data_IF_307212841282
#
_entry.id   IF_307212841282
#
_cell.length_a   1.000
_cell.length_b   1.000
_cell.length_c   1.000
_cell.angle_alpha   90.00
_cell.angle_beta   90.00
_cell.angle_gamma   90.00
#
_symmetry.space_group_name_H-M   'P 1'
#
loop_
_entity.id
_entity.type
_entity.pdbx_description
1 polymer ?
#
# COMPACT_ATOMS: atom_id res chain seq x y z
N UNK A 1 -25.76 -31.53 -23.70
CA UNK A 1 -26.34 -29.98 -23.53
C UNK A 1 -25.57 -29.54 -22.06
N UNK A 2 -25.10 -28.25 -22.12
CA UNK A 2 -24.61 -28.10 -21.38
C UNK A 2 -25.21 -27.79 -19.78
N UNK A 3 -25.36 -28.30 -18.74
CA UNK A 3 -25.97 -28.72 -17.95
C UNK A 3 -25.95 -26.98 -17.06
N UNK A 4 -27.94 -26.21 -16.91
CA UNK A 4 -27.55 -25.00 -16.90
C UNK A 4 -27.44 -25.16 -14.81
N UNK A 5 -26.55 -23.61 -14.48
CA UNK A 5 -26.38 -24.06 -13.12
C UNK A 5 -27.34 -22.97 -12.53
N UNK A 6 -27.85 -23.41 -11.07
CA UNK A 6 -28.80 -23.09 -10.48
C UNK A 6 -28.52 -23.13 -8.89
N UNK A 7 -29.58 -23.12 -8.06
CA UNK A 7 -29.09 -22.94 -6.72
C UNK A 7 -29.36 -24.62 -5.94
N UNK A 8 -30.15 -25.66 -7.14
CA UNK A 8 -29.97 -26.66 -6.90
C UNK A 8 -28.46 -27.29 -6.78
N UNK A 9 -28.04 -27.50 -7.91
CA UNK A 9 -26.80 -28.04 -8.11
C UNK A 9 -25.57 -26.90 -7.90
N UNK A 10 -25.37 -25.91 -7.24
CA UNK A 10 -24.34 -25.18 -7.69
C UNK A 10 -23.09 -25.75 -6.51
N UNK A 11 -23.62 -26.53 -5.71
CA UNK A 11 -22.73 -26.73 -4.33
C UNK A 11 -22.01 -28.10 -5.41
N UNK A 12 -22.82 -28.67 -5.97
CA UNK A 12 -21.95 -30.28 -6.68
C UNK A 12 -20.90 -29.60 -8.06
N UNK A 13 -21.54 -28.32 -8.32
CA UNK A 13 -21.00 -27.41 -9.29
C UNK A 13 -19.48 -27.33 -8.68
N UNK A 14 -19.47 -26.57 -7.40
CA UNK A 14 -18.37 -26.10 -7.11
C UNK A 14 -17.77 -27.48 -6.35
N UNK A 15 -18.08 -28.34 -5.99
CA UNK A 15 -17.00 -29.45 -5.64
C UNK A 15 -16.31 -30.23 -6.55
N UNK A 16 -17.31 -30.22 -7.92
CA UNK A 16 -16.63 -30.69 -9.20
C UNK A 16 -15.67 -30.08 -10.03
N UNK A 17 -15.62 -28.14 -9.44
CA UNK A 17 -14.80 -27.56 -9.73
C UNK A 17 -13.63 -27.69 -8.90
N UNK A 18 -13.67 -27.92 -8.01
CA UNK A 18 -12.92 -28.38 -6.92
C UNK A 18 -12.05 -29.35 -6.89
N UNK A 19 -12.60 -30.44 -7.70
CA UNK A 19 -11.67 -31.77 -7.53
C UNK A 19 -11.10 -31.56 -9.01
N UNK A 20 -11.52 -30.97 -9.98
CA UNK A 20 -11.17 -31.25 -11.60
C UNK A 20 -10.62 -29.94 -12.15
N UNK A 21 -10.74 -28.70 -11.18
CA UNK A 21 -10.33 -27.50 -11.90
C UNK A 21 -11.00 -27.49 -13.25
N UNK A 22 -11.90 -27.52 -13.67
CA UNK A 22 -12.60 -27.48 -14.78
C UNK A 22 -12.83 -26.01 -15.64
N UNK A 23 -12.10 -25.36 -16.30
CA UNK A 23 -11.96 -23.75 -16.20
C UNK A 23 -13.65 -23.67 -16.94
N UNK A 24 -14.28 -24.13 -17.73
CA UNK A 24 -15.16 -23.89 -18.09
C UNK A 24 -16.67 -24.10 -16.95
N UNK A 25 -16.69 -25.25 -16.69
CA UNK A 25 -17.05 -25.33 -15.34
C UNK A 25 -17.55 -24.44 -14.43
N UNK A 26 -16.01 -23.78 -13.53
CA UNK A 26 -16.10 -22.65 -12.80
C UNK A 26 -16.19 -21.43 -13.41
N UNK A 27 -16.11 -21.06 -14.38
CA UNK A 27 -16.92 -19.29 -15.31
C UNK A 27 -17.95 -19.42 -14.99
N UNK A 28 -18.61 -20.68 -15.33
CA UNK A 28 -20.27 -20.74 -15.39
C UNK A 28 -20.50 -21.03 -14.09
N UNK A 29 -19.95 -21.20 -13.03
CA UNK A 29 -20.56 -21.64 -11.27
C UNK A 29 -20.16 -19.80 -11.31
N UNK A 30 -19.37 -19.65 -11.30
CA UNK A 30 -18.57 -18.17 -10.43
C UNK A 30 -19.41 -17.02 -11.41
N UNK A 31 -20.07 -17.55 -12.71
CA UNK A 31 -20.95 -15.97 -13.28
C UNK A 31 -22.21 -16.21 -12.93
N UNK A 32 -23.02 -17.28 -12.88
CA UNK A 32 -23.82 -17.79 -11.74
C UNK A 32 -24.24 -16.85 -10.46
N UNK A 33 -23.30 -17.43 -10.06
CA UNK A 33 -23.38 -16.68 -8.16
C UNK A 33 -22.81 -15.66 -8.14
N UNK A 34 -21.99 -14.76 -9.32
CA UNK A 34 -22.16 -13.10 -8.93
C UNK A 34 -23.13 -12.40 -9.24
N UNK A 35 -24.22 -12.99 -10.55
CA UNK A 35 -25.21 -12.33 -11.15
C UNK A 35 -26.34 -12.49 -9.82
N UNK A 36 -26.36 -13.77 -8.91
CA UNK A 36 -27.41 -13.70 -7.94
C UNK A 36 -27.48 -13.47 -6.89
N UNK A 37 -25.91 -13.28 -6.14
CA UNK A 37 -25.70 -12.53 -5.19
C UNK A 37 -25.40 -10.53 -5.51
N UNK A 38 -25.17 -10.15 -6.91
CA UNK A 38 -24.86 -8.99 -6.56
C UNK A 38 -26.42 -8.14 -6.64
N UNK A 39 -27.39 -8.79 -7.10
CA UNK A 39 -28.48 -8.42 -6.58
C UNK A 39 -28.97 -7.85 -4.95
N UNK A 40 -28.22 -8.48 -4.25
CA UNK A 40 -28.45 -8.21 -2.84
C UNK A 40 -26.98 -7.46 -1.91
N UNK A 41 -26.39 -6.94 -2.85
CA UNK A 41 -24.87 -5.95 -2.66
C UNK A 41 -25.36 -5.00 -3.08
N UNK A 42 -25.12 -3.86 -2.04
CA UNK A 42 -25.11 -2.71 -2.33
C UNK A 42 -24.22 -2.36 -3.49
N UNK A 43 -24.47 -1.40 -4.51
CA UNK A 43 -23.62 -1.14 -5.64
C UNK A 43 -21.59 -0.65 -5.15
N UNK A 44 -21.89 0.08 -4.10
CA UNK A 44 -20.59 0.21 -3.78
C UNK A 44 -19.93 -0.80 -2.90
N UNK A 45 -20.57 -1.87 -2.70
CA UNK A 45 -19.65 -3.12 -1.99
C UNK A 45 -18.93 -4.37 -2.97
N UNK A 46 -19.06 -4.12 -4.24
CA UNK A 46 -18.60 -5.11 -4.98
C UNK A 46 -17.15 -5.99 -4.81
N UNK A 47 -16.79 -5.08 -4.04
CA UNK A 47 -15.20 -5.34 -2.97
C UNK A 47 -15.35 -6.69 -1.86
N UNK A 48 -16.63 -6.50 -1.30
CA UNK A 48 -16.91 -7.81 -0.29
C UNK A 48 -17.45 -8.79 -1.17
N UNK A 49 -18.43 -8.81 -2.39
CA UNK A 49 -18.49 -9.83 -3.03
C UNK A 49 -17.47 -10.59 -3.80
N UNK A 50 -16.81 -9.70 -4.28
CA UNK A 50 -15.46 -10.17 -5.02
C UNK A 50 -14.18 -11.49 -4.12
N UNK A 51 -14.44 -10.79 -2.93
CA UNK A 51 -13.71 -11.59 -1.72
C UNK A 51 -14.35 -12.35 -1.45
N UNK A 52 -15.11 -12.59 -1.30
CA UNK A 52 -16.23 -13.74 -0.76
C UNK A 52 -16.39 -14.94 -1.95
N UNK A 53 -16.15 -14.57 -2.88
CA UNK A 53 -15.97 -15.20 -4.52
C UNK A 53 -14.31 -15.67 -4.47
N UNK A 54 -13.52 -15.34 -4.06
CA UNK A 54 -12.08 -15.82 -4.14
C UNK A 54 -12.07 -16.92 -3.35
N UNK A 55 -12.34 -16.55 -2.12
CA UNK A 55 -12.67 -17.00 -0.85
C UNK A 55 -13.50 -18.46 -1.21
N UNK A 56 -14.16 -18.66 -2.09
CA UNK A 56 -14.77 -19.71 -2.59
C UNK A 56 -14.26 -20.53 -3.91
N UNK A 57 -13.49 -19.81 -5.03
CA UNK A 57 -12.42 -20.25 -5.29
C UNK A 57 -11.40 -21.11 -5.14
N UNK A 58 -10.47 -20.48 -3.97
CA UNK A 58 -9.56 -20.94 -3.01
C UNK A 58 -9.81 -22.39 -2.40
N UNK A 59 -10.85 -22.45 -1.65
CA UNK A 59 -11.68 -23.23 -0.81
C UNK A 59 -12.85 -23.73 -1.58
N UNK A 60 -13.20 -23.77 -2.73
CA UNK A 60 -14.20 -24.56 -2.83
C UNK A 60 -14.92 -25.91 -2.24
N UNK A 61 -14.55 -26.05 -1.31
CA UNK A 61 -15.22 -27.37 -0.80
C UNK A 61 -15.62 -27.16 0.70
N UNK A 62 -15.24 -25.80 0.91
CA UNK A 62 -15.81 -25.38 1.86
C UNK A 62 -17.15 -24.97 2.27
N UNK A 63 -18.14 -25.27 1.29
CA UNK A 63 -19.43 -24.85 1.09
C UNK A 63 -19.67 -26.35 0.98
N UNK A 64 -19.84 -27.29 2.26
CA UNK A 64 -20.22 -28.73 2.15
C UNK A 64 -21.04 -28.86 1.91
N UNK A 65 -21.35 -30.05 1.39
CA UNK A 65 -22.76 -30.68 1.28
C UNK A 65 -24.02 -30.79 2.09
N UNK A 66 -23.42 -30.44 4.00
CA UNK A 66 -24.10 -30.30 4.84
C UNK A 66 -24.99 -28.92 4.48
N UNK A 67 -24.91 -27.95 3.73
CA UNK A 67 -25.54 -27.13 3.68
C UNK A 67 -26.60 -27.11 2.88
N UNK A 68 -27.64 -27.13 4.12
CA UNK A 68 -29.22 -27.05 4.02
C UNK A 68 -29.73 -25.91 2.93
N UNK A 69 -29.17 -24.63 2.87
CA UNK A 69 -29.47 -23.58 2.10
C UNK A 69 -28.29 -22.98 1.08
N UNK A 70 -27.71 -23.10 0.22
CA UNK A 70 -26.42 -22.94 -0.58
C UNK A 70 -26.85 -21.13 -0.83
N UNK A 71 -27.65 -20.73 -1.22
CA UNK A 71 -28.14 -19.37 -1.52
C UNK A 71 -28.47 -18.66 0.02
N UNK A 72 -28.60 -19.05 1.03
CA UNK A 72 -28.95 -18.20 2.23
C UNK A 72 -27.48 -18.43 2.99
N UNK A 73 -26.69 -19.42 2.75
CA UNK A 73 -25.46 -19.31 3.25
C UNK A 73 -24.28 -18.07 2.84
N UNK A 74 -24.48 -18.16 1.16
CA UNK A 74 -23.81 -17.47 0.47
C UNK A 74 -23.86 -15.89 0.85
N UNK A 75 -25.52 -16.02 1.09
CA UNK A 75 -25.85 -14.50 0.99
C UNK A 75 -25.59 -14.08 2.36
N UNK A 76 -25.62 -15.11 3.54
CA UNK A 76 -24.89 -14.55 5.16
C UNK A 76 -23.56 -14.15 5.04
N UNK A 77 -22.82 -15.01 3.90
CA UNK A 77 -21.33 -14.66 4.07
C UNK A 77 -20.74 -13.31 3.64
N UNK A 78 -21.76 -13.21 2.43
CA UNK A 78 -21.07 -11.67 1.25
C UNK A 78 -21.76 -10.71 2.92
N UNK A 79 -23.06 -10.31 3.29
CA UNK A 79 -23.63 -9.82 4.04
C UNK A 79 -22.74 -9.63 5.24
N UNK A 80 -22.28 -10.76 5.83
CA UNK A 80 -21.39 -10.36 7.00
C UNK A 80 -20.19 -9.81 6.40
N UNK A 81 -19.29 -10.19 5.80
CA UNK A 81 -18.53 -9.61 4.47
C UNK A 81 -18.58 -8.03 4.19
N UNK A 82 -20.01 -7.56 3.94
CA UNK A 82 -19.97 -5.99 3.72
C UNK A 82 -20.37 -5.68 5.11
N UNK A 83 -20.82 -5.90 6.17
CA UNK A 83 -20.62 -5.56 7.71
C UNK A 83 -19.45 -5.80 8.29
N UNK A 84 -18.37 -6.54 8.18
CA UNK A 84 -16.83 -6.88 8.21
C UNK A 84 -16.19 -5.61 7.96
N UNK A 85 -16.46 -5.19 6.77
CA UNK A 85 -15.99 -4.03 5.70
C UNK A 85 -16.53 -2.97 6.58
N UNK A 86 -17.81 -2.70 6.99
CA UNK A 86 -18.73 -1.44 7.29
C UNK A 86 -18.03 -0.96 8.80
N UNK A 87 -18.23 -2.10 9.23
CA UNK A 87 -17.23 -2.24 10.71
C UNK A 87 -15.96 -2.22 10.77
N UNK A 88 -14.85 -2.35 9.85
CA UNK A 88 -13.67 -1.92 9.83
C UNK A 88 -13.58 -0.41 9.29
N UNK A 89 -14.67 0.01 8.41
CA UNK A 89 -14.90 1.59 8.46
C UNK A 89 -15.13 2.08 9.52
N UNK A 90 -16.36 1.67 10.69
CA UNK A 90 -16.89 2.04 11.77
C UNK A 90 -15.68 1.51 12.86
N UNK A 91 -15.22 0.88 13.00
CA UNK A 91 -13.85 0.64 13.50
C UNK A 91 -12.33 1.94 13.52
N UNK A 92 -12.53 2.24 12.45
CA UNK A 92 -11.75 2.79 11.95
C UNK A 92 -12.74 4.70 12.46
N UNK A 93 -13.80 4.67 12.58
CA UNK A 93 -14.59 6.21 12.80
C UNK A 93 -14.72 5.73 14.29
N UNK A 94 -14.75 5.04 15.33
CA UNK A 94 -15.16 4.71 16.69
C UNK A 94 -13.74 4.45 17.27
N UNK A 95 -12.46 4.49 16.39
CA UNK A 95 -11.24 5.08 17.17
C UNK A 95 -11.23 6.08 17.21
N UNK A 96 -11.74 6.73 16.15
CA UNK A 96 -11.44 8.25 15.80
C UNK A 96 -12.44 9.14 16.99
N UNK A 97 -13.58 8.25 17.85
CA UNK A 97 -14.43 9.17 18.78
C UNK A 97 -13.97 8.50 20.07
N UNK A 98 -13.85 7.30 20.37
CA UNK A 98 -13.07 6.67 21.80
C UNK A 98 -11.86 7.80 22.44
N UNK A 99 -11.05 7.93 21.11
CA UNK A 99 -9.75 8.53 21.54
C UNK A 99 -9.86 9.91 21.96
N UNK A 100 -11.35 10.61 22.17
CA UNK A 100 -11.02 12.11 22.18
C UNK A 100 -11.24 11.97 23.93
N UNK A 101 -12.19 11.13 24.49
CA UNK A 101 -12.37 11.14 25.84
C UNK A 101 -11.15 10.49 27.07
N UNK A 102 -10.58 9.65 27.02
CA UNK A 102 -9.46 9.72 27.56
C UNK A 102 -8.32 10.17 27.82
N UNK A 103 -8.19 10.95 26.72
CA UNK A 103 -6.72 11.91 26.57
C UNK A 103 -6.82 13.29 26.85
N UNK A 104 -8.10 13.72 27.36
CA UNK A 104 -7.95 15.28 28.12
C UNK A 104 -7.20 15.28 29.07
N UNK A 105 -6.02 14.47 29.53
CA UNK A 105 -5.15 14.60 30.55
C UNK A 105 -3.96 14.34 30.09
N UNK A 106 -3.68 14.05 28.43
CA UNK A 106 -2.48 13.51 27.56
C UNK A 106 -2.67 14.58 26.23
N UNK A 107 -3.93 15.23 25.71
CA UNK A 107 -3.99 15.66 24.71
C UNK A 107 -2.86 16.78 24.31
N UNK A 108 -2.91 17.70 25.65
CA UNK A 108 -2.06 18.78 25.20
C UNK A 108 -0.35 18.46 24.50
N UNK A 109 -0.24 17.62 24.68
CA UNK A 109 1.31 16.94 24.31
C UNK A 109 1.46 16.63 22.82
N UNK A 110 -0.07 15.73 22.59
CA UNK A 110 0.76 15.45 21.10
C UNK A 110 0.12 16.13 19.95
N UNK A 111 -0.67 16.91 20.30
CA UNK A 111 -1.17 18.41 19.42
C UNK A 111 0.25 18.89 19.41
N UNK A 112 1.00 19.48 20.58
CA UNK A 112 2.35 19.96 19.85
C UNK A 112 3.44 19.43 19.22
N UNK A 113 3.35 18.18 18.81
CA UNK A 113 3.74 17.47 17.78
C UNK A 113 3.59 17.55 16.83
N UNK A 114 2.24 17.29 16.22
CA UNK A 114 1.52 17.46 14.88
C UNK A 114 1.79 18.62 14.04
N UNK A 115 1.35 20.43 15.43
CA UNK A 115 1.91 21.22 15.26
C UNK A 115 2.97 21.67 14.52
N UNK A 116 4.15 20.76 15.52
CA UNK A 116 5.71 20.65 15.00
C UNK A 116 5.93 20.61 14.02
N UNK A 117 5.64 19.51 12.97
CA UNK A 117 5.89 18.82 11.71
C UNK A 117 5.42 19.24 11.01
N UNK A 118 3.84 20.19 10.70
CA UNK A 118 3.88 21.50 9.70
C UNK A 118 4.27 22.08 9.34
N UNK A 119 5.51 22.68 9.75
CA UNK A 119 6.60 23.55 10.06
C UNK A 119 7.65 22.79 8.98
N UNK A 120 7.98 21.93 9.22
CA UNK A 120 8.79 20.69 8.54
C UNK A 120 8.08 20.73 7.17
N UNK A 121 6.81 20.26 6.74
CA UNK A 121 6.45 19.67 5.69
C UNK A 121 6.50 21.54 4.55
N UNK A 122 6.13 22.19 5.09
CA UNK A 122 6.38 23.27 4.30
C UNK A 122 7.57 24.08 3.88
N UNK A 123 8.33 23.36 4.83
CA UNK A 123 9.26 23.92 4.43
C UNK A 123 10.47 22.73 3.17
N UNK A 124 9.85 21.71 3.87
CA UNK A 124 10.38 20.87 2.86
C UNK A 124 9.86 21.11 1.61
N UNK A 125 9.04 21.32 1.02
CA UNK A 125 8.02 22.01 -0.25
C UNK A 125 9.08 23.12 -0.83
N UNK A 126 9.37 24.14 0.05
CA UNK A 126 10.50 25.28 -0.15
C UNK A 126 11.53 25.03 -0.91
N UNK A 127 12.35 23.91 -0.40
CA UNK A 127 13.61 23.34 -1.34
C UNK A 127 13.79 22.85 -2.56
N UNK A 128 14.24 22.79 -3.16
CA UNK A 128 14.73 22.62 -4.73
C UNK A 128 14.87 20.86 -4.55
N UNK A 129 13.37 20.62 -5.19
CA UNK A 129 13.61 18.36 -5.80
C UNK A 129 14.87 17.96 -5.30
N UNK A 130 15.10 18.67 -6.09
CA UNK A 130 16.97 17.60 -5.83
C UNK A 130 17.63 17.42 -3.91
N UNK A 131 17.02 18.59 -3.39
CA UNK A 131 17.23 18.68 -1.80
C UNK A 131 16.26 18.09 -1.28
N UNK A 132 15.12 18.03 -1.52
CA UNK A 132 14.10 17.32 -1.12
C UNK A 132 13.98 16.03 -0.71
N UNK A 133 14.19 15.49 -2.45
CA UNK A 133 14.38 14.18 -2.66
C UNK A 133 15.77 13.49 -1.33
N UNK A 134 16.69 14.34 -1.28
CA UNK A 134 18.24 13.62 -0.50
C UNK A 134 17.67 13.79 0.94
N UNK A 135 16.90 14.63 2.15
CA UNK A 135 16.49 14.63 2.76
C UNK A 135 15.58 13.40 3.45
N UNK A 136 14.60 12.92 2.29
CA UNK A 136 13.44 12.20 2.44
C UNK A 136 13.78 11.02 2.04
N UNK A 137 14.80 10.67 1.14
CA UNK A 137 15.48 9.74 0.77
C UNK A 137 16.08 9.10 2.00
N UNK A 138 17.05 9.97 2.79
CA UNK A 138 18.02 9.84 3.62
C UNK A 138 17.16 9.68 5.07
N UNK A 139 15.92 9.86 5.73
CA UNK A 139 15.63 9.92 6.77
C UNK A 139 14.67 8.77 6.57
N UNK A 140 14.17 8.40 5.60
CA UNK A 140 13.17 7.33 5.84
C UNK A 140 11.44 7.67 5.76
N UNK A 141 11.09 9.37 6.38
CA UNK A 141 10.02 8.98 6.98
C UNK A 141 9.03 10.07 6.58
N UNK A 142 9.20 10.03 4.88
CA UNK A 142 8.08 10.54 4.36
C UNK A 142 8.00 9.73 2.79
N UNK A 143 6.58 9.61 2.66
CA UNK A 143 5.77 9.26 0.95
C UNK A 143 6.52 10.29 -0.02
N UNK A 144 7.73 9.13 -0.59
CA UNK A 144 8.21 10.17 -2.09
C UNK A 144 7.25 10.22 -3.33
N UNK A 145 6.81 11.52 -3.34
CA UNK A 145 5.46 11.99 -4.30
C UNK A 145 5.79 11.47 -5.99
N UNK A 146 4.73 11.38 -6.25
CA UNK A 146 4.78 11.10 -8.09
C UNK A 146 5.83 12.20 -8.76
N UNK A 147 5.85 13.43 -8.22
CA UNK A 147 6.67 13.92 -9.02
C UNK A 147 8.15 14.03 -8.78
N UNK A 148 8.06 13.43 -7.30
CA UNK A 148 10.33 13.67 -6.88
C UNK A 148 10.54 11.68 -7.68
N UNK A 149 9.64 10.81 -8.00
CA UNK A 149 9.67 9.69 -8.80
C UNK A 149 9.84 10.32 -9.85
N UNK A 150 8.81 10.76 -10.87
CA UNK A 150 8.92 11.52 -12.11
C UNK A 150 10.34 12.05 -12.52
N UNK A 151 10.89 13.07 -11.58
CA UNK A 151 12.27 13.87 -11.64
C UNK A 151 13.42 12.68 -11.30
N UNK A 152 13.36 11.89 -10.88
CA UNK A 152 14.38 10.41 -10.82
C UNK A 152 14.12 10.41 -12.05
N UNK A 153 13.41 9.39 -12.41
CA UNK A 153 13.07 9.00 -13.46
C UNK A 153 13.49 9.59 -15.05
N UNK A 154 13.43 10.84 -15.18
CA UNK A 154 14.14 11.76 -16.09
C UNK A 154 15.33 12.12 -15.53
N UNK A 155 16.05 12.02 -14.74
CA UNK A 155 17.81 12.03 -14.11
C UNK A 155 18.48 10.62 -14.65
N UNK A 156 17.69 9.64 -14.29
CA UNK A 156 18.15 8.06 -14.76
C UNK A 156 17.77 7.60 -16.41
N UNK A 157 17.15 8.85 -16.91
CA UNK A 157 16.63 8.37 -18.72
C UNK A 157 15.86 6.70 -18.30
N UNK A 158 15.13 6.57 -17.44
CA UNK A 158 14.80 5.27 -17.04
C UNK A 158 12.95 5.27 -16.67
N UNK A 159 12.22 4.20 -16.48
CA UNK A 159 11.27 4.46 -16.17
C UNK A 159 11.03 4.11 -14.64
N UNK A 160 9.47 4.54 -13.88
CA UNK A 160 9.43 5.20 -12.59
C UNK A 160 8.88 4.10 -12.50
N UNK A 161 8.80 3.16 -12.55
CA UNK A 161 8.84 1.75 -11.77
C UNK A 161 10.05 1.02 -11.49
N UNK A 162 10.82 1.55 -12.37
CA UNK A 162 12.47 0.83 -11.83
C UNK A 162 13.25 1.52 -10.89
N UNK A 163 12.77 3.45 -10.74
CA UNK A 163 13.30 4.01 -9.60
C UNK A 163 12.27 3.56 -8.89
N UNK A 164 11.17 3.01 -8.25
CA UNK A 164 10.62 2.63 -7.32
C UNK A 164 11.07 1.44 -6.74
N UNK A 165 10.92 0.60 -7.60
CA UNK A 165 11.86 -0.55 -7.15
C UNK A 165 13.50 -0.55 -6.52
N UNK A 166 14.25 0.58 -7.15
CA UNK A 166 15.28 0.55 -6.85
C UNK A 166 15.42 1.38 -5.14
N UNK A 167 14.63 1.88 -5.21
CA UNK A 167 14.16 3.09 -3.91
C UNK A 167 13.96 1.63 -2.61
N UNK A 168 12.93 0.69 -3.01
CA UNK A 168 12.20 0.04 -2.20
C UNK A 168 13.71 -0.77 -1.75
N UNK A 169 14.36 -1.87 -2.20
CA UNK A 169 15.29 -2.05 -2.39
C UNK A 169 16.58 -1.30 -1.75
N UNK A 170 16.51 -0.63 -1.54
CA UNK A 170 17.39 0.31 -0.46
C UNK A 170 16.94 0.03 0.83
N UNK A 171 15.52 0.64 0.74
CA UNK A 171 14.65 1.00 1.96
C UNK A 171 14.98 -0.83 3.23
N UNK A 172 15.07 -1.79 2.19
CA UNK A 172 15.19 -3.11 2.99
C UNK A 172 16.17 -3.72 2.86
N UNK A 173 17.44 -2.66 3.09
CA UNK A 173 18.68 -3.39 2.92
C UNK A 173 19.07 -2.90 4.02
N UNK A 174 20.39 -3.80 5.06
CA UNK A 174 20.41 -4.41 6.42
C UNK A 174 21.48 -3.49 7.00
N UNK A 175 22.53 -3.27 5.89
CA UNK A 175 23.97 -2.19 5.68
C UNK A 175 23.63 -0.98 5.84
N UNK A 176 23.61 -0.14 6.99
CA UNK A 176 23.52 1.18 6.69
C UNK A 176 24.60 2.31 5.86
N UNK A 177 26.05 1.92 5.26
CA UNK A 177 26.84 2.30 5.15
C UNK A 177 27.00 1.81 3.39
N UNK A 178 26.22 0.45 3.42
CA UNK A 178 25.35 0.09 1.74
C UNK A 178 24.32 0.80 1.27
N UNK A 179 23.69 1.39 2.17
CA UNK A 179 22.14 1.58 1.83
C UNK A 179 22.60 3.15 1.75
N UNK A 180 23.25 3.92 2.44
CA UNK A 180 23.93 5.22 2.27
C UNK A 180 24.63 5.71 0.64
N UNK A 181 25.39 4.22 0.18
CA UNK A 181 26.25 4.67 -1.04
C UNK A 181 24.79 4.25 -1.99
N UNK A 182 24.07 3.11 -2.15
CA UNK A 182 23.12 3.21 -3.13
C UNK A 182 21.97 4.16 -3.21
N UNK A 183 21.90 5.12 -1.85
CA UNK A 183 21.05 6.22 -1.92
C UNK A 183 21.79 7.20 -2.97
N UNK A 184 22.90 7.68 -2.55
CA UNK A 184 23.85 8.07 -3.32
C UNK A 184 23.82 8.41 -4.98
N UNK A 185 23.53 6.90 -5.09
CA UNK A 185 23.54 6.29 -7.58
C UNK A 185 22.43 6.92 -7.42
N UNK A 186 21.19 7.07 -6.67
CA UNK A 186 19.81 7.18 -6.45
C UNK A 186 19.47 8.82 -6.93
N UNK A 187 20.46 9.31 -6.36
CA UNK A 187 19.71 11.07 -6.55
C UNK A 187 21.55 11.59 -7.42
N UNK A 188 22.39 10.68 -7.50
CA UNK A 188 23.44 11.23 -8.29
C UNK A 188 23.84 10.21 -9.36
N UNK A 189 23.22 9.91 -10.49
CA UNK A 189 22.98 8.33 -11.33
C UNK A 189 24.69 9.05 -12.25
N UNK A 190 25.82 8.54 -11.70
CA UNK A 190 27.10 9.17 -12.64
C UNK A 190 27.96 7.45 -13.06
N UNK A 191 28.33 7.28 -13.92
CA UNK A 191 28.85 6.17 -14.42
C UNK A 191 29.50 5.31 -13.19
N UNK A 192 28.89 4.25 -12.30
CA UNK A 192 29.51 4.08 -11.08
C UNK A 192 31.17 3.21 -11.35
N UNK A 193 32.03 4.25 -10.39
CA UNK A 193 33.54 3.39 -10.95
C UNK A 193 33.42 2.53 -9.20
N UNK A 194 33.79 1.33 -9.75
CA UNK A 194 34.11 0.15 -8.91
C UNK A 194 35.64 0.97 -7.86
N UNK A 195 36.06 2.10 -8.04
CA UNK A 195 37.18 2.63 -7.27
C UNK A 195 36.64 2.90 -5.41
N UNK A 196 37.36 2.65 -4.68
CA UNK A 196 37.46 3.00 -3.68
C UNK A 196 37.00 4.76 -3.13
N UNK A 197 38.49 4.71 -3.81
CA UNK A 197 38.24 6.63 -3.69
C UNK A 197 37.59 7.50 -4.07
N UNK A 198 36.97 6.61 -5.37
CA UNK A 198 35.96 7.38 -6.26
C UNK A 198 34.31 7.33 -5.71
N UNK A 199 34.13 5.96 -4.84
CA UNK A 199 33.09 5.53 -3.61
C UNK A 199 33.07 7.13 -3.17
N UNK A 200 34.28 6.70 -1.98
CA UNK A 200 34.50 7.52 -1.10
C UNK A 200 34.36 9.42 -1.34
N UNK A 201 34.58 9.49 -2.65
CA UNK A 201 34.39 10.97 -2.67
C UNK A 201 32.92 11.16 -3.29
N UNK A 202 31.87 10.13 -3.60
CA UNK A 202 30.27 10.28 -4.02
C UNK A 202 29.71 10.44 -2.43
N UNK A 203 30.14 10.02 -1.45
CA UNK A 203 29.97 9.11 -0.39
C UNK A 203 29.82 10.90 0.24
N UNK A 204 30.95 11.48 0.07
CA UNK A 204 31.27 13.13 1.10
C UNK A 204 30.70 13.98 0.35
N UNK A 205 30.29 13.68 -1.54
CA UNK A 205 29.35 14.86 -1.91
C UNK A 205 27.91 14.98 -1.45
N UNK A 206 27.30 13.57 -1.44
CA UNK A 206 26.44 13.14 -0.86
C UNK A 206 26.31 13.35 0.76
N UNK A 207 27.14 13.43 1.62
CA UNK A 207 27.09 14.00 2.87
C UNK A 207 27.20 15.56 2.92
N UNK A 208 27.78 15.89 1.92
CA UNK A 208 27.83 17.53 2.15
C UNK A 208 26.66 18.01 1.61
N UNK A 209 25.81 17.86 0.41
CA UNK A 209 24.58 17.54 -0.19
C UNK A 209 23.49 17.46 0.62
N UNK A 210 23.50 16.59 1.95
CA UNK A 210 22.44 16.24 3.01
C UNK A 210 22.69 17.56 3.85
N UNK A 211 24.23 17.97 4.41
CA UNK A 211 24.33 18.48 5.27
C UNK A 211 23.76 20.61 4.74
N UNK A 212 23.69 20.10 3.32
CA UNK A 212 23.24 21.61 3.12
C UNK A 212 21.83 21.76 2.82
N UNK A 213 21.33 20.39 2.40
CA UNK A 213 19.67 20.55 2.59
C UNK A 213 19.12 20.27 4.33
N UNK A 214 20.00 20.29 4.92
CA UNK A 214 19.50 19.89 6.76
C UNK A 214 19.92 21.71 6.87
N UNK A 215 20.82 22.16 6.50
CA UNK A 215 21.29 23.53 6.97
C UNK A 215 19.98 24.32 6.09
N UNK A 216 19.25 24.43 5.19
CA UNK A 216 18.72 24.89 4.55
C UNK A 216 16.88 24.76 4.40
N UNK A 217 17.00 24.02 5.38
CA UNK A 217 15.61 23.16 5.63
C UNK A 217 15.52 23.98 7.52
N UNK A 218 17.21 24.03 8.37
CA UNK A 218 16.85 24.52 9.66
C UNK A 218 16.59 26.19 9.20
N UNK A 219 17.26 27.02 8.62
CA UNK A 219 16.92 28.17 8.19
C UNK A 219 15.85 28.70 7.83
N UNK A 220 14.98 27.55 6.97
CA UNK A 220 13.38 27.84 6.83
C UNK A 220 12.70 27.78 7.74
N UNK A 221 12.87 26.78 9.14
CA UNK A 221 12.79 26.62 9.79
C UNK A 221 12.47 27.68 11.21
N UNK A 222 13.06 28.36 10.81
CA UNK A 222 13.79 29.62 11.70
C UNK A 222 14.43 29.41 12.68
N UNK A 223 15.41 27.85 12.72
CA UNK A 223 16.23 27.54 13.97
C UNK A 223 17.98 27.90 13.39
N UNK A 224 18.45 29.05 14.64
CA UNK A 224 20.11 29.52 14.05
C UNK A 224 20.59 27.62 13.55
N UNK A 225 21.95 28.15 13.14
CA UNK A 225 22.54 27.15 12.34
C UNK A 225 23.62 27.46 12.84
#
# INVERSE_FOLDING_TARGET
>A
MPEEINWTNVVDCLHRYGVTRDRVLGERTFRFLYVELARVVPEHNHDALQTVLLKLHTCPTKLGAAVKSPKAWLRKAVRNKVLDEQKATIAGREREENWLTTHLTDIEDQRSISNAMLPVRDCLEKLTLKRRLVLKLYYLDSAITGEEISYLGQVHECDQNVIRSRIDGVVDAEDSLNRSYQLSLIIEPDKGSSDAEARERRLDRFRKARKTAENELKACLGVQV
#
